data_IF_104915479656
#
_entry.id   IF_104915479656
#
_cell.length_a   1.000
_cell.length_b   1.000
_cell.length_c   1.000
_cell.angle_alpha   90.00
_cell.angle_beta   90.00
_cell.angle_gamma   90.00
#
_symmetry.space_group_name_H-M   'P 1'
#
loop_
_entity.id
_entity.type
_entity.pdbx_description
1 polymer ?
#
# COMPACT_ATOMS: atom_id res chain seq x y z
N UNK A 1 -1.95 -0.14 11.61
CA UNK A 1 -1.66 1.16 11.22
C UNK A 1 -2.80 1.04 10.03
N UNK A 2 -3.59 0.53 9.28
CA UNK A 2 -4.24 0.37 8.34
C UNK A 2 -5.61 0.92 8.98
N UNK A 3 -5.98 0.48 9.71
CA UNK A 3 -7.21 0.58 10.80
C UNK A 3 -7.17 2.59 10.59
N UNK A 4 -6.05 3.42 11.15
CA UNK A 4 -6.13 4.60 11.52
C UNK A 4 -5.57 5.24 10.17
N UNK A 5 -5.54 4.74 9.17
CA UNK A 5 -6.02 5.22 7.33
C UNK A 5 -7.01 5.13 7.29
N UNK A 6 -7.94 4.00 7.75
CA UNK A 6 -9.39 3.93 7.47
C UNK A 6 -10.06 5.35 8.17
N UNK A 7 -9.74 5.12 9.35
CA UNK A 7 -10.46 6.27 10.51
C UNK A 7 -10.38 7.02 9.86
N UNK A 8 -8.82 7.95 9.22
CA UNK A 8 -8.43 9.08 8.61
C UNK A 8 -9.56 9.18 7.51
N UNK A 9 -9.53 8.48 6.49
CA UNK A 9 -10.45 8.84 5.54
C UNK A 9 -11.80 8.73 5.72
N UNK A 10 -12.15 7.87 6.39
CA UNK A 10 -13.51 7.93 6.78
C UNK A 10 -14.20 8.96 7.00
N UNK A 11 -13.28 9.79 8.41
CA UNK A 11 -13.68 11.07 8.94
C UNK A 11 -13.97 12.26 7.86
N UNK A 12 -13.11 12.32 6.64
CA UNK A 12 -12.75 13.30 5.64
C UNK A 12 -14.24 12.77 4.16
N UNK A 13 -14.17 11.89 4.18
CA UNK A 13 -15.58 11.19 3.10
C UNK A 13 -15.12 9.50 3.29
N UNK A 14 -16.18 8.83 3.48
CA UNK A 14 -16.39 7.48 4.05
C UNK A 14 -16.62 6.93 2.69
N UNK A 15 -17.26 7.59 1.34
CA UNK A 15 -17.16 6.97 0.09
C UNK A 15 -16.00 6.55 -0.81
N UNK A 16 -14.73 7.51 -0.45
CA UNK A 16 -13.43 7.13 -0.76
C UNK A 16 -12.54 6.54 -0.07
N UNK A 17 -12.88 6.73 1.50
CA UNK A 17 -12.15 5.43 2.09
C UNK A 17 -12.77 4.04 2.20
N UNK A 18 -13.56 3.80 1.41
CA UNK A 18 -14.26 2.37 0.75
C UNK A 18 -13.16 2.16 0.03
N UNK A 19 -13.47 3.00 -1.08
CA UNK A 19 -12.73 2.87 -2.78
C UNK A 19 -11.08 2.69 -2.38
N UNK A 20 -10.37 3.28 -1.42
CA UNK A 20 -9.04 3.42 -1.25
C UNK A 20 -8.91 2.12 -0.24
N UNK A 21 -9.63 1.52 0.42
CA UNK A 21 -9.40 0.29 1.11
C UNK A 21 -10.01 -1.16 0.04
N UNK A 22 -10.71 -0.99 -1.03
CA UNK A 22 -10.54 -2.19 -2.02
C UNK A 22 -9.48 -2.00 -2.62
N UNK A 23 -8.95 -0.58 -3.18
CA UNK A 23 -7.61 -1.02 -4.01
C UNK A 23 -6.39 -1.34 -3.75
N UNK A 24 -6.42 -0.69 -2.33
CA UNK A 24 -5.41 -1.45 -1.29
C UNK A 24 -5.51 -3.01 -1.23
N UNK A 25 -6.66 -3.25 -0.93
CA UNK A 25 -6.78 -4.80 -0.62
C UNK A 25 -6.46 -5.99 -1.82
N UNK A 26 -7.11 -5.20 -3.33
CA UNK A 26 -6.58 -6.17 -4.43
C UNK A 26 -5.19 -5.70 -4.69
N UNK A 27 -4.27 -4.47 -4.40
CA UNK A 27 -2.92 -4.42 -4.72
C UNK A 27 -2.30 -5.73 -3.67
N UNK A 28 -3.07 -5.89 -2.78
CA UNK A 28 -2.37 -7.03 -1.09
C UNK A 28 -2.36 -8.15 -1.94
N UNK A 29 -3.32 -8.67 -2.11
CA UNK A 29 -4.07 -9.74 -3.20
C UNK A 29 -3.12 -10.27 -4.47
N UNK A 30 -2.70 -9.33 -5.17
CA UNK A 30 -1.47 -9.77 -6.16
C UNK A 30 -0.62 -10.07 -5.27
N UNK A 31 0.35 -10.02 -4.44
CA UNK A 31 1.65 -10.31 -3.88
C UNK A 31 1.40 -11.83 -3.82
N UNK A 32 0.39 -12.62 -3.53
CA UNK A 32 0.36 -13.70 -3.67
C UNK A 32 1.05 -14.60 -4.84
N UNK A 33 0.29 -13.87 -6.16
CA UNK A 33 1.25 -14.94 -7.12
C UNK A 33 2.24 -13.87 -7.72
N UNK A 34 2.74 -12.41 -7.31
CA UNK A 34 3.93 -12.00 -7.56
C UNK A 34 4.17 -10.79 -6.32
N UNK A 35 5.32 -11.58 -5.53
CA UNK A 35 6.00 -11.23 -4.73
C UNK A 35 6.92 -9.98 -4.80
N UNK A 36 7.37 -10.02 -6.15
CA UNK A 36 8.63 -9.07 -6.62
C UNK A 36 8.10 -8.08 -7.37
N UNK A 37 6.95 -8.31 -7.86
CA UNK A 37 6.81 -6.99 -8.38
C UNK A 37 6.84 -4.92 -7.37
N UNK A 38 6.49 -5.52 -6.46
CA UNK A 38 7.29 -3.98 -5.66
C UNK A 38 8.36 -3.32 -5.96
N UNK A 39 8.88 -2.57 -6.25
CA UNK A 39 10.12 -1.56 -6.31
C UNK A 39 11.23 -1.67 -4.92
N UNK A 40 12.44 -2.55 -5.52
CA UNK A 40 13.33 -3.07 -4.35
C UNK A 40 13.73 -1.67 -4.07
N UNK A 41 13.86 -1.49 -2.35
CA UNK A 41 14.77 -0.37 -2.37
C UNK A 41 15.52 -1.31 -1.17
N UNK A 42 15.94 -0.46 -0.34
CA UNK A 42 17.56 -0.73 0.70
C UNK A 42 16.79 -1.08 1.59
N UNK A 43 17.41 -2.27 1.93
CA UNK A 43 17.27 -3.30 3.46
C UNK A 43 16.72 -4.71 3.05
N UNK A 44 16.50 -4.61 1.19
CA UNK A 44 15.58 -5.84 0.71
C UNK A 44 14.12 -5.39 0.89
N UNK A 45 13.71 -4.52 1.58
CA UNK A 45 12.71 -4.16 1.42
C UNK A 45 12.07 -3.73 0.01
N UNK A 46 10.69 -3.62 -0.66
CA UNK A 46 10.02 -3.28 -1.13
C UNK A 46 8.62 -2.38 -1.42
N UNK A 47 8.44 -1.33 -2.87
CA UNK A 47 7.37 -0.58 -2.21
C UNK A 47 6.58 -0.97 -3.41
N UNK A 48 5.44 -1.13 -2.78
CA UNK A 48 3.55 -1.21 -3.99
C UNK A 48 3.06 -0.46 -4.37
N UNK A 49 3.39 0.46 -5.53
CA UNK A 49 2.70 1.91 -5.78
C UNK A 49 1.22 1.11 -5.94
N UNK A 50 0.23 1.47 -5.44
CA UNK A 50 -0.77 1.23 -5.45
C UNK A 50 -2.25 1.97 -6.26
N UNK A 51 -1.85 3.33 -6.45
CA UNK A 51 -2.53 4.17 -7.41
C UNK A 51 -1.30 5.72 -7.10
N UNK A 52 -2.03 6.40 -8.10
CA UNK A 52 -0.74 7.52 -8.05
C UNK A 52 -2.00 8.43 -8.23
N UNK A 53 -1.81 9.70 -8.07
CA UNK A 53 -2.99 11.08 -7.91
C UNK A 53 -3.67 11.90 -6.93
N UNK A 54 -4.34 11.82 -6.91
CA UNK A 54 -5.14 12.47 -5.80
C UNK A 54 -5.25 11.62 -4.23
N UNK A 55 -5.54 10.59 -4.23
CA UNK A 55 -5.24 9.49 -3.58
C UNK A 55 -4.35 8.02 -3.74
N UNK A 56 -3.08 8.58 -3.94
CA UNK A 56 -1.48 7.21 -3.90
C UNK A 56 -1.57 6.65 -2.58
N UNK A 57 -1.03 5.65 -2.86
CA UNK A 57 -0.91 4.68 -1.70
C UNK A 57 0.17 4.24 -2.28
N UNK A 58 1.15 4.01 -1.35
CA UNK A 58 2.35 2.61 -1.16
C UNK A 58 2.22 1.86 -0.06
N UNK A 59 2.15 0.66 -0.13
CA UNK A 59 2.68 -0.61 0.65
C UNK A 59 4.32 -0.97 0.53
N UNK A 60 4.55 -0.54 1.51
CA UNK A 60 6.14 -0.93 2.25
C UNK A 60 6.26 -2.59 2.44
N UNK A 61 6.81 -3.97 2.22
CA UNK A 61 6.62 -5.15 2.27
C UNK A 61 8.11 -5.01 2.10
N UNK A 62 8.33 -6.92 2.48
CA UNK A 62 9.00 -7.83 2.57
C UNK A 62 9.26 -9.34 2.03
N UNK A 63 9.59 -10.28 1.13
CA UNK A 63 9.66 -10.86 1.00
C UNK A 63 10.32 -11.95 1.65
N UNK A 64 9.86 -12.68 2.54
CA UNK A 64 10.37 -14.18 3.37
C UNK A 64 10.55 -15.36 2.41
N UNK A 65 11.83 -15.66 1.92
CA UNK A 65 11.54 -16.72 1.32
C UNK A 65 11.51 -18.11 1.84
N UNK A 66 11.87 -18.20 2.94
CA UNK A 66 11.77 -19.54 3.96
C UNK A 66 10.70 -19.82 4.43
N UNK A 67 10.01 -18.45 4.51
CA UNK A 67 8.38 -19.09 4.79
C UNK A 67 7.14 -18.82 3.83
N UNK A 68 7.57 -18.58 2.38
CA UNK A 68 7.20 -18.22 1.71
C UNK A 68 5.65 -17.24 1.67
N UNK A 69 6.38 -16.63 2.46
CA UNK A 69 5.42 -15.21 3.05
C UNK A 69 5.80 -14.10 2.34
N UNK A 70 4.95 -13.44 2.14
CA UNK A 70 4.65 -11.66 1.93
C UNK A 70 4.88 -10.71 3.37
N UNK A 71 5.52 -10.01 3.91
CA UNK A 71 5.40 -9.30 5.32
C UNK A 71 5.03 -7.63 5.00
N UNK A 72 2.99 -7.45 5.08
CA UNK A 72 2.95 -5.81 4.87
C UNK A 72 3.98 -5.25 5.99
N UNK A 73 4.50 -4.72 6.33
CA UNK A 73 4.91 -3.25 7.32
C UNK A 73 4.93 -2.06 7.60
N UNK A 74 3.86 -1.10 6.48
CA UNK A 74 3.32 -0.27 6.51
C UNK A 74 2.66 0.04 5.23
N UNK A 75 1.49 0.78 4.98
CA UNK A 75 0.66 1.14 4.32
C UNK A 75 0.50 2.97 4.66
N UNK A 76 0.87 3.49 3.44
CA UNK A 76 1.28 5.04 3.94
C UNK A 76 0.57 5.79 2.45
N UNK A 77 -0.56 6.68 2.85
CA UNK A 77 -0.97 7.70 1.82
C UNK A 77 0.05 8.45 1.53
N UNK A 78 0.53 8.48 -0.07
CA UNK A 78 1.60 9.79 -0.95
C UNK A 78 0.72 10.54 -0.88
N UNK A 79 0.64 11.86 -0.26
CA UNK A 79 0.11 13.09 -1.08
C UNK A 79 0.96 13.32 -2.30
N UNK A 80 0.13 14.05 -3.43
CA UNK A 80 0.29 14.36 -4.78
C UNK A 80 2.12 14.93 -4.77
N UNK A 81 2.54 13.87 -5.66
CA UNK A 81 4.13 14.14 -5.67
C UNK A 81 4.62 15.68 -6.26
N UNK A 82 4.49 16.85 -5.90
CA UNK A 82 4.80 17.80 -6.02
C UNK A 82 4.46 18.34 -6.86
N UNK A 83 3.35 19.22 -6.93
CA UNK A 83 3.31 20.67 -7.44
C UNK A 83 2.69 21.36 -6.25
N UNK A 84 3.84 22.24 -5.75
CA UNK A 84 3.71 23.55 -5.82
C UNK A 84 4.46 24.42 -6.48
#
# INVERSE_FOLDING_TARGET
DLDRLVDFLAQEDPALAHVALERIAEAIRMLDRHPYIGRLVRGGLRELVISRGRTGYVALYRVVPSDDLVEILAVRHQPEAGYA
#
